data_IF_842887495667
#
_entry.id   IF_842887495667
#
_cell.length_a   1.000
_cell.length_b   1.000
_cell.length_c   1.000
_cell.angle_alpha   90.00
_cell.angle_beta   90.00
_cell.angle_gamma   90.00
#
_symmetry.space_group_name_H-M   'P 1'
#
loop_
_entity.id
_entity.type
_entity.pdbx_description
1 polymer ?
#
# COMPACT_ATOMS: atom_id res chain seq x y z
N UNK A 1 20.96 -23.51 22.29
CA UNK A 1 21.49 -22.64 21.44
C UNK A 1 20.31 -21.92 20.59
N UNK A 2 19.52 -20.68 21.48
CA UNK A 2 18.42 -20.01 21.03
C UNK A 2 19.04 -18.53 19.43
N UNK A 3 18.41 -19.46 18.52
CA UNK A 3 18.87 -18.92 16.84
C UNK A 3 17.48 -17.23 17.69
N UNK A 4 18.14 -16.63 17.59
CA UNK A 4 17.39 -14.59 17.48
C UNK A 4 17.12 -14.22 16.08
N UNK A 5 16.66 -15.14 15.17
CA UNK A 5 16.22 -15.24 13.78
C UNK A 5 14.99 -14.77 13.50
N UNK A 6 14.04 -14.47 14.32
CA UNK A 6 12.47 -14.27 14.11
C UNK A 6 11.98 -12.76 13.90
N UNK A 7 13.12 -11.68 14.44
CA UNK A 7 12.37 -10.15 14.50
C UNK A 7 12.98 -9.38 13.62
N UNK A 8 13.97 -9.79 12.66
CA UNK A 8 14.22 -9.01 11.52
C UNK A 8 13.56 -9.17 10.23
N UNK A 9 12.81 -10.90 10.01
CA UNK A 9 11.84 -11.44 9.28
C UNK A 9 10.54 -10.80 9.47
N UNK A 10 10.10 -10.45 10.77
CA UNK A 10 9.06 -10.27 11.22
C UNK A 10 8.59 -8.59 10.99
N UNK A 11 9.70 -7.70 11.24
CA UNK A 11 9.30 -6.61 10.91
C UNK A 11 9.55 -6.32 9.47
N UNK A 12 9.98 -7.12 8.38
CA UNK A 12 9.83 -6.79 7.43
C UNK A 12 8.48 -7.23 6.86
N UNK A 13 8.10 -8.33 7.45
CA UNK A 13 6.26 -8.77 7.23
C UNK A 13 5.10 -7.55 7.60
N UNK A 14 5.70 -7.17 8.51
CA UNK A 14 4.85 -5.98 9.31
C UNK A 14 4.68 -4.93 8.97
N UNK A 15 5.95 -4.39 8.53
CA UNK A 15 5.72 -3.16 7.79
C UNK A 15 5.68 -3.25 6.13
N UNK A 16 5.45 -4.39 5.32
CA UNK A 16 4.42 -4.64 4.12
C UNK A 16 2.82 -4.53 4.48
N UNK A 17 2.59 -5.33 5.57
CA UNK A 17 1.08 -5.20 5.99
C UNK A 17 0.99 -3.87 6.12
N UNK A 18 1.38 -3.12 7.39
CA UNK A 18 0.85 -1.78 7.82
C UNK A 18 1.10 -1.43 6.04
N UNK A 19 2.42 -1.47 4.98
CA UNK A 19 2.05 -0.29 4.06
C UNK A 19 0.57 -0.88 2.89
N UNK A 20 0.61 -2.10 3.45
CA UNK A 20 -0.48 -2.82 2.14
C UNK A 20 -2.11 -2.21 2.54
N UNK A 21 -1.81 -2.08 4.33
CA UNK A 21 -3.15 -1.46 4.62
C UNK A 21 -3.83 0.00 4.70
N UNK A 22 -2.34 0.63 5.33
CA UNK A 22 -2.44 2.16 4.61
C UNK A 22 -2.62 2.69 3.66
N UNK A 23 -2.05 2.29 2.52
CA UNK A 23 -2.26 2.13 1.27
C UNK A 23 -3.92 2.61 0.93
N UNK A 24 -4.27 1.77 1.16
CA UNK A 24 -5.99 1.33 0.51
C UNK A 24 -6.66 2.85 1.50
N UNK A 25 -6.55 2.95 2.80
CA UNK A 25 -7.10 3.89 3.48
C UNK A 25 -6.82 5.21 3.34
N UNK A 26 -5.80 5.77 2.68
CA UNK A 26 -5.56 6.79 2.43
C UNK A 26 -6.06 7.15 0.69
N UNK A 27 -6.07 5.73 -0.08
CA UNK A 27 -6.70 6.02 -1.08
C UNK A 27 -8.58 6.31 -0.79
N UNK A 28 -8.77 5.57 -0.32
CA UNK A 28 -10.43 5.88 0.12
C UNK A 28 -10.47 6.89 0.30
N UNK A 29 -9.41 7.80 1.30
CA UNK A 29 -9.80 9.25 1.98
C UNK A 29 -9.73 10.43 0.37
N UNK A 30 -9.32 9.71 -0.51
CA UNK A 30 -8.91 10.82 -1.55
C UNK A 30 -10.62 11.52 -2.01
N UNK A 31 -10.77 12.81 -2.32
CA UNK A 31 -12.19 13.41 -3.03
C UNK A 31 -12.11 12.37 -4.26
N UNK A 32 -11.21 11.84 -5.16
CA UNK A 32 -11.84 11.33 -6.75
C UNK A 32 -12.34 10.07 -6.34
N UNK A 33 -11.62 9.10 -5.36
CA UNK A 33 -12.13 7.69 -4.77
C UNK A 33 -13.29 7.95 -3.94
N UNK A 34 -13.36 8.69 -3.38
CA UNK A 34 -15.14 9.18 -2.13
C UNK A 34 -15.85 9.65 -3.46
N UNK A 35 -15.78 10.08 -4.49
CA UNK A 35 -16.46 10.65 -6.11
C UNK A 35 -17.11 9.21 -7.09
N UNK A 36 -16.30 8.44 -7.17
CA UNK A 36 -16.36 7.54 -7.84
C UNK A 36 -17.40 5.96 -6.88
N UNK A 37 -17.25 5.60 -5.61
CA UNK A 37 -17.77 4.97 -4.44
C UNK A 37 -19.29 5.85 -3.95
N UNK A 38 -18.91 7.27 -3.96
CA UNK A 38 -20.13 7.70 -3.24
C UNK A 38 -21.27 7.59 -4.94
N UNK A 39 -22.61 7.18 -4.63
CA UNK A 39 -23.78 6.92 -5.58
C UNK A 39 -24.51 8.47 -4.76
N UNK A 40 -24.75 8.89 -6.22
CA UNK A 40 -26.11 10.15 -5.85
C UNK A 40 -27.35 8.92 -6.31
N UNK A 41 -28.72 10.34 -6.12
CA UNK A 41 -29.87 9.36 -6.81
C UNK A 41 -29.91 8.07 -7.44
N UNK A 42 -30.44 6.96 -7.12
CA UNK A 42 -30.21 5.59 -7.77
C UNK A 42 -29.16 5.31 -8.56
N UNK A 43 -27.92 5.75 -7.25
CA UNK A 43 -26.77 5.41 -7.46
C UNK A 43 -26.13 5.67 -8.85
N UNK A 44 -26.26 7.03 -9.38
CA UNK A 44 -25.92 7.76 -10.36
C UNK A 44 -24.61 8.43 -10.14
N UNK A 45 -23.25 8.18 -10.80
CA UNK A 45 -22.10 8.15 -10.34
C UNK A 45 -21.24 7.40 -9.68
N UNK A 46 -22.14 6.09 -8.83
CA UNK A 46 -21.67 5.11 -8.50
C UNK A 46 -20.61 4.25 -9.63
N UNK A 47 -18.98 4.38 -9.38
CA UNK A 47 -18.32 3.36 -10.06
C UNK A 47 -17.67 2.26 -9.36
N UNK A 48 -18.01 1.39 -9.32
CA UNK A 48 -17.34 0.16 -8.61
C UNK A 48 -15.80 -0.58 -9.23
N UNK A 49 -15.83 -0.53 -10.95
CA UNK A 49 -15.03 -0.87 -11.37
C UNK A 49 -13.37 -0.32 -10.59
N UNK A 50 -13.62 0.77 -9.87
CA UNK A 50 -12.13 1.08 -9.64
C UNK A 50 -11.39 0.11 -8.76
N UNK A 51 -12.20 -0.37 -7.77
CA UNK A 51 -12.36 -1.65 -6.85
C UNK A 51 -11.31 -2.17 -7.52
N UNK A 52 -11.85 -2.44 -8.66
CA UNK A 52 -10.48 -4.56 -9.43
C UNK A 52 -9.36 -3.34 -9.81
N UNK A 53 -9.68 -1.96 -10.97
CA UNK A 53 -8.94 -1.59 -11.82
C UNK A 53 -7.71 -0.98 -11.01
N UNK A 54 -8.13 -0.07 -9.50
CA UNK A 54 -6.62 0.52 -8.91
C UNK A 54 -6.79 0.10 -7.85
N UNK A 55 -7.56 -0.74 -7.15
CA UNK A 55 -7.20 -1.32 -5.62
C UNK A 55 -6.09 -2.38 -5.02
N UNK A 56 -5.60 -3.06 -6.59
CA UNK A 56 -4.95 -4.13 -6.63
C UNK A 56 -3.63 -3.24 -6.58
N UNK A 57 -2.93 -2.44 -7.42
CA UNK A 57 -1.81 -1.47 -7.70
C UNK A 57 -2.05 -0.26 -6.30
N UNK A 58 -2.78 -0.14 -5.46
CA UNK A 58 -2.58 0.34 -4.13
C UNK A 58 -2.17 -0.40 -3.25
N UNK A 59 -2.69 -1.28 -3.17
CA UNK A 59 -2.25 -2.47 -1.96
C UNK A 59 -0.69 -2.76 -2.28
N UNK A 60 -0.36 -3.32 -3.86
CA UNK A 60 0.87 -3.43 -3.93
C UNK A 60 2.44 -2.60 -3.63
N UNK A 61 1.54 -1.54 -4.08
CA UNK A 61 2.52 -0.39 -4.15
C UNK A 61 2.47 0.24 -2.47
N UNK A 62 1.79 -0.50 -2.06
CA UNK A 62 1.77 0.13 -0.37
C UNK A 62 2.80 -0.86 0.24
N UNK A 63 2.70 -2.33 -0.11
CA UNK A 63 3.39 -3.58 0.28
C UNK A 63 4.84 -3.59 0.32
N UNK A 64 4.78 -2.85 -1.34
CA UNK A 64 6.14 -2.70 -1.69
C UNK A 64 6.68 -1.83 -1.75
N UNK A 65 6.71 -0.48 -1.28
CA UNK A 65 7.19 0.78 -0.86
C UNK A 65 8.44 0.90 0.31
N UNK A 66 8.18 0.05 1.21
CA UNK A 66 9.10 -0.20 2.12
C UNK A 66 10.29 -0.52 1.27
N UNK A 67 10.28 -1.56 0.44
CA UNK A 67 11.41 -2.28 0.27
C UNK A 67 12.06 -1.40 -0.98
N UNK A 68 11.44 -0.70 -1.66
CA UNK A 68 11.69 0.08 -2.64
C UNK A 68 12.68 1.25 -2.30
N UNK A 69 12.31 2.12 -1.07
CA UNK A 69 12.77 2.69 -0.52
C UNK A 69 14.11 2.29 0.36
N UNK A 70 14.41 1.26 0.80
CA UNK A 70 15.42 0.25 1.40
C UNK A 70 16.95 0.09 0.47
N UNK A 71 15.91 -0.33 -0.73
CA UNK A 71 16.96 -0.76 -1.65
C UNK A 71 17.58 0.71 -2.56
N UNK A 72 16.80 1.70 -2.32
CA UNK A 72 17.21 3.00 -2.91
C UNK A 72 18.27 3.87 -2.13
N UNK A 73 18.11 3.65 -0.71
CA UNK A 73 18.88 4.37 0.10
C UNK A 73 20.44 3.51 0.31
N UNK A 74 20.41 2.07 -0.28
CA UNK A 74 21.24 1.15 0.16
C UNK A 74 22.11 1.65 -1.11
N UNK A 75 21.46 2.01 -2.40
CA UNK A 75 21.96 1.97 -3.43
C UNK A 75 22.97 3.54 -3.33
N UNK A 76 22.27 4.12 -3.08
CA UNK A 76 22.59 5.56 -2.34
C UNK A 76 24.01 5.59 -1.70
N UNK A 77 23.86 5.15 -1.11
CA UNK A 77 24.72 4.99 -0.03
C UNK A 77 26.26 3.94 0.07
N UNK A 78 26.29 3.36 -1.33
CA UNK A 78 26.91 2.35 -2.04
C UNK A 78 27.73 2.96 -3.06
N UNK A 79 27.10 3.90 -3.79
CA UNK A 79 27.42 4.93 -4.94
C UNK A 79 28.15 5.93 -4.17
N UNK A 80 28.61 6.18 -3.21
CA UNK A 80 29.46 7.41 -2.61
C UNK A 80 30.99 6.54 -2.21
#
# INVERSE_FOLDING_TARGET
MKRHGDGVTCGGCALSAVGATAAPLLWLSTSRTRRHLGGGFENEGRDLAVLFTELPFVVLGGAFLPLLVLTLLVRLRGTR
#
